data_IF_994181344942
#
_entry.id   IF_994181344942
#
_cell.length_a   1.000
_cell.length_b   1.000
_cell.length_c   1.000
_cell.angle_alpha   90.00
_cell.angle_beta   90.00
_cell.angle_gamma   90.00
#
_symmetry.space_group_name_H-M   'P 1'
#
loop_
_entity.id
_entity.type
_entity.pdbx_description
1 polymer ?
#
# COMPACT_ATOMS: atom_id res chain seq x y z
N UNK A 1 21.84 -45.02 36.84
CA UNK A 1 20.71 -46.41 36.70
C UNK A 1 21.36 -46.72 35.29
N UNK A 2 22.21 -47.16 34.45
CA UNK A 2 22.11 -48.24 33.50
C UNK A 2 21.40 -48.32 32.02
N UNK A 3 21.78 -48.52 31.06
CA UNK A 3 21.90 -48.27 29.62
C UNK A 3 21.36 -49.91 29.63
N UNK A 4 21.30 -50.21 28.41
CA UNK A 4 21.84 -50.59 27.47
C UNK A 4 21.28 -50.28 25.85
N UNK A 5 22.33 -50.65 25.06
CA UNK A 5 22.11 -50.40 23.48
C UNK A 5 22.11 -51.81 22.99
N UNK A 6 21.80 -52.25 22.02
CA UNK A 6 21.71 -53.60 21.10
C UNK A 6 21.58 -53.35 19.68
N UNK A 7 22.80 -53.15 18.90
CA UNK A 7 22.96 -53.22 17.38
C UNK A 7 22.32 -54.58 17.01
N UNK A 8 22.13 -54.68 16.15
CA UNK A 8 22.08 -55.55 14.95
C UNK A 8 21.82 -55.77 13.63
N UNK A 9 22.72 -56.48 12.50
CA UNK A 9 23.18 -56.08 11.52
C UNK A 9 22.19 -56.60 10.30
N UNK A 10 22.27 -55.81 9.27
CA UNK A 10 22.58 -56.82 7.94
C UNK A 10 21.10 -57.19 7.48
N UNK A 11 20.57 -56.90 6.51
CA UNK A 11 20.67 -57.33 5.05
C UNK A 11 19.67 -56.37 3.68
N UNK A 12 21.18 -56.22 2.90
CA UNK A 12 20.67 -55.35 1.26
C UNK A 12 20.25 -57.03 0.83
N UNK A 13 18.69 -56.91 0.01
CA UNK A 13 19.31 -56.88 -1.20
C UNK A 13 17.88 -56.38 -2.24
N UNK A 14 18.47 -55.69 -3.39
CA UNK A 14 17.05 -55.98 -4.67
C UNK A 14 17.36 -54.31 -5.23
N UNK A 15 18.48 -54.10 -5.73
CA UNK A 15 18.13 -52.82 -7.06
C UNK A 15 16.66 -52.76 -7.03
N UNK A 16 16.38 -51.87 -7.39
CA UNK A 16 14.58 -51.36 -7.60
C UNK A 16 15.19 -50.51 -8.88
N UNK A 17 15.34 -49.87 -10.19
CA UNK A 17 15.36 -48.97 -11.66
C UNK A 17 14.36 -48.24 -11.02
N UNK A 18 14.35 -47.18 -9.92
CA UNK A 18 13.24 -46.21 -9.88
C UNK A 18 13.83 -45.18 -11.23
N UNK A 19 12.71 -45.54 -12.48
CA UNK A 19 12.75 -44.41 -13.38
C UNK A 19 12.89 -42.56 -12.90
N UNK A 20 13.66 -42.10 -13.09
CA UNK A 20 14.09 -40.73 -12.87
C UNK A 20 12.71 -40.18 -13.55
N UNK A 21 11.49 -39.70 -12.92
CA UNK A 21 10.66 -38.95 -13.30
C UNK A 21 11.22 -37.36 -13.72
N UNK A 22 11.72 -37.28 -14.98
CA UNK A 22 12.49 -36.29 -15.20
C UNK A 22 11.08 -34.97 -14.80
N UNK A 23 11.27 -33.99 -14.43
CA UNK A 23 10.11 -32.78 -13.77
C UNK A 23 10.72 -32.11 -15.55
N UNK A 24 9.24 -32.28 -16.06
CA UNK A 24 9.33 -31.63 -17.47
C UNK A 24 8.53 -30.24 -17.14
N UNK A 25 9.84 -29.44 -17.22
CA UNK A 25 9.65 -28.07 -17.34
C UNK A 25 8.82 -27.69 -18.73
N UNK A 26 7.97 -27.23 -18.27
CA UNK A 26 6.50 -26.66 -19.53
C UNK A 26 7.72 -26.18 -20.34
N UNK A 27 7.65 -26.30 -22.01
CA UNK A 27 8.48 -25.66 -23.26
C UNK A 27 7.73 -24.04 -22.78
N UNK A 28 8.66 -23.45 -23.53
CA UNK A 28 8.16 -21.74 -23.68
C UNK A 28 6.91 -21.57 -24.82
N UNK A 29 6.70 -22.54 -25.02
CA UNK A 29 5.43 -22.79 -26.18
C UNK A 29 4.48 -23.23 -25.27
N UNK A 30 4.31 -24.06 -24.34
CA UNK A 30 3.38 -24.54 -23.68
C UNK A 30 2.66 -23.38 -22.74
N UNK A 31 3.81 -23.12 -22.16
CA UNK A 31 3.13 -21.57 -21.32
C UNK A 31 2.99 -20.42 -21.74
N UNK A 32 3.58 -20.00 -23.48
CA UNK A 32 2.82 -19.31 -24.13
C UNK A 32 1.70 -19.55 -24.81
N UNK A 33 1.32 -20.75 -25.40
CA UNK A 33 0.07 -21.47 -25.16
C UNK A 33 -1.34 -21.28 -24.21
N UNK A 34 -0.83 -21.40 -22.58
CA UNK A 34 -1.37 -21.37 -21.48
C UNK A 34 -1.85 -19.81 -21.42
N UNK A 35 -0.69 -18.91 -21.43
CA UNK A 35 -1.03 -17.69 -21.55
C UNK A 35 -2.21 -17.01 -22.52
N UNK A 36 -2.41 -17.33 -23.53
CA UNK A 36 -3.33 -17.06 -24.67
C UNK A 36 -4.57 -17.65 -24.52
N UNK A 37 -4.20 -18.56 -23.91
CA UNK A 37 -5.78 -19.33 -23.43
C UNK A 37 -6.52 -18.42 -21.74
N UNK A 38 -5.39 -17.94 -20.99
CA UNK A 38 -5.98 -17.48 -20.23
C UNK A 38 -6.24 -15.72 -20.79
N UNK A 39 -5.46 -15.31 -21.71
CA UNK A 39 -6.13 -13.82 -22.10
C UNK A 39 -7.29 -13.84 -23.00
N UNK A 40 -7.94 -14.95 -23.65
CA UNK A 40 -8.96 -15.45 -24.19
C UNK A 40 -10.01 -15.60 -23.56
N UNK A 41 -9.99 -16.02 -22.10
CA UNK A 41 -10.86 -15.94 -21.11
C UNK A 41 -11.31 -14.57 -20.06
N UNK A 42 -9.93 -13.62 -20.41
CA UNK A 42 -10.12 -11.91 -19.86
C UNK A 42 -10.90 -11.85 -21.20
N UNK A 43 -10.50 -11.49 -22.19
CA UNK A 43 -11.61 -11.22 -23.20
C UNK A 43 -12.98 -11.19 -22.95
N UNK A 44 -13.26 -12.66 -22.98
CA UNK A 44 -14.57 -13.01 -22.81
C UNK A 44 -14.91 -12.57 -21.40
N UNK A 45 -14.62 -12.50 -20.73
CA UNK A 45 -15.36 -11.77 -19.07
C UNK A 45 -15.35 -10.22 -19.50
N UNK A 46 -14.07 -9.65 -19.89
CA UNK A 46 -14.21 -8.07 -20.43
C UNK A 46 -15.84 -7.95 -21.25
N UNK A 47 -15.86 -8.24 -22.26
CA UNK A 47 -17.33 -8.32 -23.19
C UNK A 47 -18.29 -8.52 -22.38
N UNK A 48 -18.39 -9.53 -21.55
CA UNK A 48 -19.55 -9.34 -20.50
C UNK A 48 -19.51 -8.40 -19.37
N UNK A 49 -18.81 -7.55 -18.66
CA UNK A 49 -18.36 -6.63 -18.13
C UNK A 49 -18.61 -4.98 -19.44
N UNK A 50 -19.02 -5.68 -20.78
CA UNK A 50 -18.80 -3.79 -21.07
C UNK A 50 -18.05 -3.33 -21.85
N UNK A 51 -16.83 -3.83 -21.63
CA UNK A 51 -15.74 -3.55 -22.12
C UNK A 51 -15.51 -3.69 -23.76
N UNK A 52 -15.31 -2.38 -24.26
CA UNK A 52 -15.68 -2.58 -26.10
C UNK A 52 -14.46 -3.54 -26.36
N UNK A 53 -14.52 -4.05 -28.08
CA UNK A 53 -13.48 -4.78 -27.82
C UNK A 53 -12.16 -4.40 -28.93
N UNK A 54 -12.39 -2.61 -29.16
CA UNK A 54 -11.25 -2.27 -29.13
C UNK A 54 -10.36 -1.91 -28.36
N UNK A 55 -10.65 -1.53 -27.22
CA UNK A 55 -9.87 -1.51 -25.79
C UNK A 55 -9.47 -2.49 -25.32
N UNK A 56 -10.31 -3.86 -25.32
CA UNK A 56 -9.70 -5.49 -25.57
C UNK A 56 -8.62 -5.92 -25.93
N UNK A 57 -8.74 -5.26 -28.01
CA UNK A 57 -7.95 -5.59 -28.10
C UNK A 57 -6.62 -5.23 -28.70
N UNK A 58 -6.29 -3.76 -28.00
CA UNK A 58 -5.24 -2.77 -27.88
C UNK A 58 -4.56 -3.33 -26.28
N UNK A 59 -5.42 -3.54 -25.39
CA UNK A 59 -4.71 -3.73 -24.03
C UNK A 59 -4.02 -5.53 -24.27
N UNK A 60 -4.73 -5.80 -24.63
CA UNK A 60 -4.51 -7.90 -24.98
C UNK A 60 -3.53 -8.38 -25.79
N UNK A 61 -4.16 -7.90 -26.71
CA UNK A 61 -3.61 -8.35 -27.98
C UNK A 61 -1.95 -9.13 -28.22
N UNK A 62 -1.20 -8.25 -27.87
CA UNK A 62 -0.04 -8.05 -27.75
C UNK A 62 1.08 -8.65 -26.46
N UNK A 63 0.20 -9.16 -25.66
CA UNK A 63 0.51 -9.22 -23.73
C UNK A 63 1.62 -10.42 -24.25
N UNK A 64 2.34 -10.39 -23.37
CA UNK A 64 3.12 -11.30 -22.79
C UNK A 64 3.72 -11.67 -21.35
N UNK A 65 3.64 -12.85 -20.50
CA UNK A 65 4.43 -12.58 -19.31
C UNK A 65 5.50 -11.99 -19.17
N UNK A 66 5.15 -10.94 -17.96
CA UNK A 66 6.59 -9.95 -17.56
C UNK A 66 7.25 -10.97 -16.90
N UNK A 67 8.52 -11.67 -16.97
CA UNK A 67 9.07 -12.26 -15.88
C UNK A 67 9.70 -11.33 -14.68
N UNK A 68 10.01 -10.52 -14.84
CA UNK A 68 10.59 -9.04 -13.88
C UNK A 68 9.67 -9.10 -13.14
N UNK A 69 8.24 -8.93 -13.49
CA UNK A 69 7.01 -8.78 -12.61
C UNK A 69 7.14 -9.83 -11.39
N UNK A 70 7.07 -11.31 -12.25
CA UNK A 70 6.94 -12.25 -11.32
C UNK A 70 8.14 -12.56 -10.44
N UNK A 71 9.41 -12.47 -10.77
CA UNK A 71 11.37 -12.11 -9.79
C UNK A 71 10.53 -11.04 -8.94
N UNK A 72 9.77 -9.94 -9.36
CA UNK A 72 9.65 -8.84 -7.85
C UNK A 72 8.37 -9.43 -6.93
N UNK A 73 7.67 -9.98 -7.45
CA UNK A 73 6.43 -9.68 -7.01
C UNK A 73 7.01 -11.59 -5.81
N UNK A 74 7.63 -12.21 -6.32
CA UNK A 74 8.83 -13.47 -5.56
C UNK A 74 9.42 -13.62 -4.54
N UNK A 75 10.01 -12.04 -4.48
CA UNK A 75 11.48 -11.21 -3.89
C UNK A 75 10.45 -10.13 -2.79
N UNK A 76 9.58 -10.49 -2.27
CA UNK A 76 8.94 -9.33 -1.33
C UNK A 76 10.20 -9.49 0.10
N UNK A 77 10.86 -9.38 0.52
CA UNK A 77 11.26 -9.35 1.52
C UNK A 77 10.27 -9.72 2.94
N UNK A 78 10.53 -10.34 3.36
CA UNK A 78 9.38 -10.43 5.13
C UNK A 78 9.75 -9.25 5.45
N UNK A 79 9.37 -8.65 5.87
CA UNK A 79 9.13 -7.03 6.71
C UNK A 79 9.64 -7.38 8.36
N UNK A 80 11.04 -7.09 8.21
CA UNK A 80 11.87 -6.99 9.51
C UNK A 80 12.57 -5.43 9.74
N UNK A 81 12.31 -4.73 8.97
CA UNK A 81 12.62 -3.38 9.20
C UNK A 81 12.30 -2.89 10.66
N UNK A 82 13.52 -2.47 11.22
CA UNK A 82 13.18 -1.62 12.69
C UNK A 82 12.42 -0.19 12.24
N UNK A 83 12.07 0.43 12.97
CA UNK A 83 11.50 1.68 13.18
C UNK A 83 12.31 2.61 12.46
N UNK A 84 13.62 2.54 13.31
CA UNK A 84 14.09 3.26 13.24
C UNK A 84 14.95 3.54 11.57
N UNK A 85 15.31 2.42 10.84
CA UNK A 85 15.32 1.93 9.64
C UNK A 85 14.38 3.11 9.01
N UNK A 86 13.43 2.63 8.82
CA UNK A 86 12.45 2.83 7.99
C UNK A 86 11.89 4.07 8.57
N UNK A 87 12.19 4.73 9.69
CA UNK A 87 11.94 6.28 9.50
C UNK A 87 13.25 6.81 9.22
N UNK A 88 14.15 6.90 9.09
CA UNK A 88 15.58 7.30 8.50
C UNK A 88 15.66 7.31 6.73
N UNK A 89 14.85 6.19 6.19
CA UNK A 89 14.55 6.40 5.19
C UNK A 89 13.36 7.20 4.44
N UNK A 90 12.54 6.55 5.14
CA UNK A 90 11.31 7.07 4.70
C UNK A 90 10.65 9.23 4.85
N UNK A 91 11.81 9.44 5.59
CA UNK A 91 11.46 10.86 6.82
C UNK A 91 12.39 11.70 5.99
N UNK A 92 13.56 11.36 4.94
CA UNK A 92 14.36 12.10 4.60
C UNK A 92 14.19 13.67 4.35
N UNK A 93 15.71 14.46 4.93
CA UNK A 93 14.98 15.94 4.59
C UNK A 93 14.38 16.36 3.09
N UNK A 94 15.56 15.56 2.52
CA UNK A 94 15.41 15.89 0.54
C UNK A 94 13.35 15.89 0.99
N UNK A 95 12.83 14.61 1.22
CA UNK A 95 11.52 14.63 1.16
C UNK A 95 10.82 15.63 2.04
N UNK A 96 11.01 15.77 3.01
CA UNK A 96 10.46 17.34 4.12
C UNK A 96 10.47 17.81 2.93
N UNK A 97 12.08 18.78 2.61
CA UNK A 97 11.89 20.16 1.70
C UNK A 97 11.26 19.98 0.76
N UNK A 98 11.40 18.78 -0.29
CA UNK A 98 9.93 18.42 -1.38
C UNK A 98 8.97 19.13 -1.17
N UNK A 99 8.06 18.58 -0.21
CA UNK A 99 7.04 18.57 0.41
C UNK A 99 6.85 19.90 0.96
N UNK A 100 7.52 20.91 0.91
CA UNK A 100 7.75 22.05 1.53
C UNK A 100 7.28 22.81 0.78
N UNK A 101 7.37 22.55 -0.60
CA UNK A 101 7.59 23.25 -1.77
C UNK A 101 6.44 22.95 -2.43
N UNK A 102 5.71 21.88 -2.23
CA UNK A 102 4.26 21.20 -2.86
C UNK A 102 3.04 21.83 -1.99
N UNK A 103 3.81 21.90 -0.81
CA UNK A 103 2.62 22.73 0.26
C UNK A 103 2.33 24.19 -0.35
N UNK A 104 3.70 24.96 -0.60
CA UNK A 104 2.98 26.44 -0.30
C UNK A 104 2.74 26.68 -2.27
N UNK A 105 3.74 25.71 -3.25
CA UNK A 105 2.79 25.60 -4.76
C UNK A 105 1.51 25.30 -4.91
N UNK A 106 0.84 24.23 -4.23
CA UNK A 106 -0.66 23.85 -3.83
C UNK A 106 -1.50 24.31 -2.85
N UNK A 107 -0.66 25.64 -2.37
CA UNK A 107 -1.67 25.85 -0.70
C UNK A 107 -3.03 26.04 -1.08
N UNK A 108 -3.69 26.82 -2.46
CA UNK A 108 -5.18 27.27 -2.55
C UNK A 108 -5.57 25.66 -3.19
N UNK A 109 -5.04 25.04 -3.51
CA UNK A 109 -6.05 23.67 -4.02
C UNK A 109 -5.93 22.60 -2.88
N UNK A 110 -4.88 23.07 -1.68
CA UNK A 110 -5.07 22.09 -0.63
C UNK A 110 -6.00 22.32 0.26
N UNK A 111 -6.29 23.86 0.52
CA UNK A 111 -7.24 24.37 1.58
C UNK A 111 -8.74 24.20 0.64
N UNK A 112 -8.97 24.14 -0.98
CA UNK A 112 -10.06 23.42 -1.52
C UNK A 112 -10.61 22.19 -1.42
N UNK A 113 -9.57 21.29 -1.08
CA UNK A 113 -9.45 19.92 -1.29
C UNK A 113 -10.06 19.68 0.55
N UNK A 114 -9.38 20.13 1.50
CA UNK A 114 -9.12 19.89 2.63
C UNK A 114 -11.12 20.81 3.25
N UNK A 115 -11.27 21.10 2.65
CA UNK A 115 -12.68 22.15 2.82
C UNK A 115 -13.60 20.85 1.78
N UNK A 116 -13.86 20.89 0.55
CA UNK A 116 -14.57 19.52 -0.36
C UNK A 116 -14.16 18.20 0.89
N UNK A 117 -13.38 17.90 1.23
CA UNK A 117 -13.84 16.02 1.73
C UNK A 117 -13.56 16.57 3.08
N UNK A 118 -12.66 17.31 4.25
CA UNK A 118 -12.65 17.54 5.66
C UNK A 118 -11.74 16.63 6.02
N UNK A 119 -10.89 16.25 5.05
CA UNK A 119 -9.48 15.58 5.44
C UNK A 119 -8.26 16.58 5.74
N UNK A 120 -7.56 16.64 6.46
CA UNK A 120 -6.39 17.41 7.08
C UNK A 120 -5.46 16.99 5.75
N UNK A 121 -5.15 18.17 5.21
CA UNK A 121 -3.80 18.34 4.04
C UNK A 121 -2.59 18.07 4.41
N UNK A 122 -2.34 17.77 5.35
CA UNK A 122 -0.96 17.45 5.97
C UNK A 122 -0.73 16.20 5.80
N UNK A 123 -1.65 15.17 6.00
CA UNK A 123 -2.39 13.78 6.03
C UNK A 123 -1.95 13.67 4.77
N UNK A 124 -2.58 14.20 3.65
CA UNK A 124 -3.04 14.04 2.53
C UNK A 124 -1.35 14.42 1.93
N UNK A 125 -0.56 15.35 1.83
CA UNK A 125 0.64 15.44 1.45
C UNK A 125 1.37 14.68 2.30
N UNK A 126 0.93 13.74 3.35
CA UNK A 126 2.41 12.64 4.18
C UNK A 126 2.15 11.65 2.61
N UNK A 127 0.63 11.05 2.22
CA UNK A 127 0.38 10.25 1.57
C UNK A 127 0.82 10.44 0.33
N UNK A 128 1.50 11.27 -0.37
CA UNK A 128 1.18 11.96 -1.24
C UNK A 128 3.21 11.82 -1.53
N UNK A 129 3.52 12.38 -0.41
CA UNK A 129 5.30 12.18 -0.69
C UNK A 129 5.69 10.79 -0.40
N UNK A 130 5.00 9.96 0.74
CA UNK A 130 5.38 8.50 0.60
C UNK A 130 5.15 7.84 -0.31
N UNK A 131 3.90 8.12 -1.36
CA UNK A 131 3.93 6.64 -2.31
C UNK A 131 4.77 7.26 -3.66
N UNK A 132 5.24 8.10 -3.89
CA UNK A 132 5.65 9.03 -4.77
C UNK A 132 6.40 10.07 -5.02
N UNK A 133 6.81 10.18 -3.51
CA UNK A 133 7.90 11.73 -3.64
C UNK A 133 7.53 12.32 -4.46
N UNK A 134 5.92 12.93 -3.82
CA UNK A 134 4.85 13.94 -4.49
C UNK A 134 5.33 13.56 -6.10
N UNK A 135 4.50 12.63 -6.77
CA UNK A 135 4.78 12.25 -7.89
C UNK A 135 5.81 12.15 -8.90
N UNK A 136 6.91 12.08 -8.20
CA UNK A 136 8.62 12.01 -8.92
C UNK A 136 8.45 10.85 -8.99
N UNK A 137 7.75 9.67 -8.70
CA UNK A 137 8.08 8.40 -9.25
C UNK A 137 6.90 7.55 -9.14
N UNK A 138 6.44 7.25 -10.10
CA UNK A 138 4.85 6.73 -9.94
C UNK A 138 5.20 5.40 -10.15
N UNK A 139 6.20 4.58 -10.89
CA UNK A 139 6.18 3.07 -10.87
C UNK A 139 6.91 3.21 -13.11
N UNK A 140 7.18 2.02 -13.25
CA UNK A 140 7.82 1.78 -14.58
C UNK A 140 7.14 0.84 -15.65
N UNK A 141 5.90 -0.15 -14.91
CA UNK A 141 5.44 -1.29 -15.29
C UNK A 141 4.15 -0.99 -16.14
N UNK A 142 4.17 -1.01 -17.40
CA UNK A 142 2.31 -1.15 -17.65
C UNK A 142 1.93 -2.25 -16.69
N UNK A 143 0.41 -1.42 -16.24
CA UNK A 143 -0.49 -1.90 -15.42
C UNK A 143 -1.34 -3.18 -15.64
N UNK A 144 -1.27 -3.07 -16.94
CA UNK A 144 -2.52 -4.41 -17.74
C UNK A 144 -1.29 -5.55 -17.43
N UNK A 145 -0.04 -5.30 -18.17
CA UNK A 145 0.89 -6.25 -18.33
C UNK A 145 1.01 -7.08 -16.70
N UNK A 146 1.31 -6.25 -16.26
CA UNK A 146 1.79 -6.44 -14.66
C UNK A 146 0.61 -7.71 -13.78
N UNK A 147 -0.76 -6.75 -14.16
CA UNK A 147 -1.73 -7.58 -13.23
C UNK A 147 -2.42 -8.77 -14.10
N UNK A 148 -1.89 -8.82 -15.74
CA UNK A 148 -2.26 -10.10 -16.23
C UNK A 148 -1.32 -11.30 -16.48
N UNK A 149 0.05 -10.12 -15.71
CA UNK A 149 1.31 -11.98 -15.74
C UNK A 149 0.99 -11.90 -14.36
N UNK A 150 0.25 -11.42 -13.38
CA UNK A 150 0.20 -11.99 -12.15
C UNK A 150 -1.38 -12.57 -11.24
N UNK A 151 -1.96 -12.26 -12.44
CA UNK A 151 -3.09 -13.02 -12.87
C UNK A 151 -3.50 -14.43 -13.15
N UNK A 152 -2.24 -14.46 -14.13
CA UNK A 152 -2.17 -15.66 -14.80
C UNK A 152 -1.01 -16.79 -14.26
N UNK A 153 0.27 -16.03 -13.37
CA UNK A 153 1.18 -17.04 -12.42
C UNK A 153 0.49 -17.68 -11.41
N UNK A 154 -0.74 -16.80 -11.13
CA UNK A 154 -1.88 -17.90 -9.87
C UNK A 154 -1.48 -17.66 -8.46
N UNK A 155 -0.46 -17.10 -7.89
CA UNK A 155 0.18 -17.19 -6.39
C UNK A 155 -1.08 -16.69 -5.90
N UNK A 156 -1.60 -15.41 -6.46
CA UNK A 156 -2.52 -14.17 -6.04
C UNK A 156 -4.01 -14.27 -7.42
N UNK A 157 -4.27 -15.31 -7.91
CA UNK A 157 -4.56 -15.37 -9.37
C UNK A 157 -6.29 -14.59 -9.04
N UNK A 158 -6.98 -15.05 -7.80
CA UNK A 158 -8.01 -14.36 -8.13
C UNK A 158 -8.60 -12.50 -7.68
N UNK A 159 -7.52 -12.10 -7.18
CA UNK A 159 -7.14 -10.88 -6.82
C UNK A 159 -6.75 -10.11 -7.69
N UNK A 160 -5.60 -10.64 -8.54
CA UNK A 160 -5.19 -10.17 -9.76
C UNK A 160 -6.23 -9.67 -10.78
N UNK A 161 -6.29 -10.77 -10.91
CA UNK A 161 -8.19 -11.50 -12.05
C UNK A 161 -8.85 -9.87 -12.14
N UNK A 162 -8.89 -9.31 -10.62
CA UNK A 162 -10.14 -8.51 -10.16
C UNK A 162 -9.18 -7.04 -10.76
N UNK A 163 -8.17 -7.30 -10.14
CA UNK A 163 -7.34 -5.71 -10.46
C UNK A 163 -6.88 -5.66 -11.69
N UNK A 164 -7.09 -6.63 -13.07
CA UNK A 164 -7.16 -6.49 -14.60
C UNK A 164 -8.20 -5.90 -15.13
N UNK A 165 -9.12 -6.51 -14.65
CA UNK A 165 -10.36 -6.28 -14.73
C UNK A 165 -11.10 -4.93 -14.58
N UNK A 166 -10.61 -4.40 -13.61
CA UNK A 166 -10.91 -2.92 -13.24
C UNK A 166 -10.07 -1.92 -13.25
N UNK A 167 -8.52 -2.20 -14.00
CA UNK A 167 -7.57 -1.47 -14.96
C UNK A 167 -8.15 -1.17 -16.82
N UNK A 168 -9.07 -2.76 -17.36
CA UNK A 168 -9.30 -2.68 -18.16
C UNK A 168 -10.93 -2.07 -18.32
N UNK A 169 -11.53 -1.59 -17.54
CA UNK A 169 -12.71 -0.30 -17.29
C UNK A 169 -11.95 0.93 -16.88
N UNK A 170 -11.31 1.14 -16.55
CA UNK A 170 -10.27 2.71 -16.61
C UNK A 170 -10.16 3.52 -17.82
N UNK A 171 -9.55 2.38 -18.90
CA UNK A 171 -9.05 2.12 -20.37
C UNK A 171 -10.34 2.49 -20.98
N UNK A 172 -11.07 1.63 -20.66
CA UNK A 172 -12.87 1.85 -21.22
C UNK A 172 -13.61 2.94 -21.20
N UNK A 173 -13.66 3.54 -19.51
CA UNK A 173 -13.74 5.19 -19.26
C UNK A 173 -12.97 5.82 -20.33
N UNK A 174 -11.55 5.92 -19.98
CA UNK A 174 -11.07 7.19 -21.16
C UNK A 174 -10.32 7.50 -20.37
N UNK A 175 -10.12 7.37 -18.75
CA UNK A 175 -9.27 8.25 -17.62
C UNK A 175 -7.91 8.46 -17.74
N UNK A 176 -7.39 7.31 -19.14
CA UNK A 176 -5.95 7.25 -19.24
C UNK A 176 -5.63 6.64 -20.50
N UNK A 177 -4.62 6.77 -21.51
CA UNK A 177 -4.71 5.73 -22.30
C UNK A 177 -3.39 4.68 -22.26
N UNK A 178 -3.46 3.35 -22.75
CA UNK A 178 -2.60 2.53 -22.53
C UNK A 178 -1.26 2.14 -22.38
N UNK A 179 -0.27 3.33 -23.39
CA UNK A 179 0.85 3.76 -22.83
C UNK A 179 1.05 4.26 -20.99
N UNK A 180 0.05 5.14 -21.16
CA UNK A 180 0.22 6.24 -19.80
C UNK A 180 -0.30 5.44 -18.65
N UNK A 181 -0.94 4.34 -18.65
CA UNK A 181 -1.51 4.05 -17.49
C UNK A 181 0.23 2.87 -16.82
N UNK A 182 0.88 3.55 -16.29
CA UNK A 182 1.84 3.31 -15.47
C UNK A 182 1.64 3.15 -14.23
N UNK A 183 2.54 1.90 -13.66
CA UNK A 183 2.49 1.71 -12.30
C UNK A 183 3.50 0.86 -11.70
N UNK A 184 3.38 0.32 -10.31
CA UNK A 184 4.39 -0.29 -9.45
C UNK A 184 4.26 -2.09 -10.38
N UNK A 185 4.96 -2.66 -10.11
CA UNK A 185 5.54 -4.12 -10.80
C UNK A 185 4.05 -5.15 -10.14
N UNK A 186 3.00 -4.50 -9.04
CA UNK A 186 1.94 -5.29 -8.52
C UNK A 186 0.73 -4.43 -8.82
N UNK A 187 1.03 -3.55 -9.52
CA UNK A 187 -0.25 -2.84 -10.43
C UNK A 187 -0.60 -1.45 -10.00
N UNK A 188 -0.33 -1.06 -8.95
CA UNK A 188 -0.37 0.49 -7.93
C UNK A 188 -0.38 1.43 -8.73
N UNK A 189 -1.33 2.31 -9.26
CA UNK A 189 -0.96 3.17 -9.95
C UNK A 189 -1.24 4.66 -9.93
N UNK A 190 -0.53 5.94 -10.78
CA UNK A 190 -0.09 7.23 -10.64
C UNK A 190 0.55 7.66 -9.39
N UNK A 191 0.13 8.73 -9.02
CA UNK A 191 0.72 9.44 -7.79
C UNK A 191 0.26 9.09 -6.41
N UNK A 192 -0.95 8.57 -6.31
CA UNK A 192 -1.84 8.01 -5.01
C UNK A 192 -1.51 6.54 -5.26
N UNK A 193 -0.66 5.95 -5.71
CA UNK A 193 -0.24 4.27 -5.96
C UNK A 193 -1.82 3.87 -5.51
N UNK A 194 -2.94 4.01 -6.13
CA UNK A 194 -4.29 3.00 -5.83
C UNK A 194 -4.60 1.99 -6.75
N UNK A 195 -4.16 0.68 -6.01
CA UNK A 195 -4.90 -0.03 -7.08
C UNK A 195 -5.79 0.31 -8.16
N UNK A 196 -6.26 -0.97 -9.41
CA UNK A 196 -6.84 -0.94 -9.79
C UNK A 196 -8.42 -0.36 -9.56
N UNK A 197 -9.04 -1.50 -8.76
CA UNK A 197 -10.30 -0.99 -7.77
C UNK A 197 -10.49 0.00 -6.73
N UNK A 198 -9.07 0.39 -6.65
CA UNK A 198 -9.05 1.72 -5.60
C UNK A 198 -9.73 2.90 -6.42
N UNK A 199 -8.89 2.65 -7.68
CA UNK A 199 -9.11 3.72 -8.24
C UNK A 199 -11.02 3.82 -9.07
N UNK A 200 -10.85 2.54 -9.16
CA UNK A 200 -12.67 2.47 -9.52
C UNK A 200 -13.87 3.00 -8.54
N UNK A 201 -12.86 3.15 -7.03
CA UNK A 201 -14.07 3.21 -6.03
C UNK A 201 -13.74 4.72 -5.67
N UNK A 202 -12.75 5.21 -5.74
CA UNK A 202 -12.02 6.72 -4.51
C UNK A 202 -11.67 7.37 -5.54
N UNK A 203 -10.96 7.36 -6.73
CA UNK A 203 -10.65 8.32 -7.97
C UNK A 203 -11.64 9.03 -8.15
N UNK A 204 -11.36 10.44 -8.51
CA UNK A 204 -12.13 11.86 -8.49
C UNK A 204 -11.54 12.43 -9.65
N UNK A 205 -12.44 13.29 -10.21
CA UNK A 205 -11.96 14.29 -11.49
C UNK A 205 -12.63 15.76 -10.65
N UNK A 206 -11.47 16.17 -10.12
CA UNK A 206 -11.40 17.28 -9.46
C UNK A 206 -11.38 18.81 -10.26
N UNK A 207 -10.91 19.04 -11.76
CA UNK A 207 -10.79 19.96 -12.06
C UNK A 207 -11.90 19.91 -13.27
N UNK A 208 -12.39 18.82 -13.23
CA UNK A 208 -13.92 18.43 -14.56
C UNK A 208 -13.41 18.91 -15.94
N UNK A 209 -12.18 17.74 -16.00
CA UNK A 209 -12.06 17.70 -17.15
C UNK A 209 -12.53 16.72 -17.95
N UNK A 210 -13.85 15.81 -16.84
CA UNK A 210 -14.16 14.93 -17.81
C UNK A 210 -13.11 13.61 -17.37
N UNK A 211 -11.81 13.36 -16.57
CA UNK A 211 -11.07 12.28 -16.73
C UNK A 211 -10.69 12.54 -15.08
N UNK A 212 -10.30 11.35 -14.15
CA UNK A 212 -9.27 11.02 -12.89
C UNK A 212 -8.49 10.82 -13.29
N UNK A 213 -7.81 11.81 -13.79
CA UNK A 213 -6.37 11.72 -14.18
C UNK A 213 -5.56 11.55 -12.67
N UNK A 214 -4.93 10.55 -12.45
CA UNK A 214 -4.38 10.49 -11.07
C UNK A 214 -3.15 10.31 -11.19
N UNK A 215 -2.28 10.30 -12.69
CA UNK A 215 -1.05 10.48 -13.35
C UNK A 215 0.02 11.69 -12.99
N UNK A 216 -1.48 12.59 -13.78
CA UNK A 216 -0.69 14.10 -13.86
C UNK A 216 -1.40 15.23 -13.60
N UNK A 217 -2.86 15.02 -13.47
CA UNK A 217 -3.59 16.17 -12.61
C UNK A 217 -3.55 16.18 -10.86
N UNK A 218 -2.42 17.41 -10.65
CA UNK A 218 -2.64 17.72 -9.07
C UNK A 218 -3.82 17.75 -8.40
N UNK A 219 -4.56 18.38 -8.67
CA UNK A 219 -6.42 18.35 -8.64
C UNK A 219 -7.20 16.88 -8.13
N UNK A 220 -6.68 16.16 -9.18
CA UNK A 220 -7.13 15.00 -8.92
C UNK A 220 -6.61 13.44 -8.37
N UNK A 221 -5.44 13.82 -7.77
CA UNK A 221 -4.34 12.73 -7.06
C UNK A 221 -4.80 13.29 -5.68
N UNK A 222 -4.78 14.93 -5.22
CA UNK A 222 -5.10 15.25 -3.75
C UNK A 222 -6.81 14.79 -3.43
N UNK A 223 -7.44 15.01 -4.22
CA UNK A 223 -9.09 14.56 -4.17
C UNK A 223 -9.08 13.49 -4.12
N UNK A 224 -8.37 12.69 -4.78
CA UNK A 224 -8.48 11.15 -4.50
C UNK A 224 -8.46 10.29 -3.63
N UNK A 225 -7.02 11.00 -3.42
CA UNK A 225 -6.11 11.03 -1.92
C UNK A 225 -7.29 11.40 -0.90
N UNK A 226 -8.09 12.49 -0.63
CA UNK A 226 -9.14 13.11 0.37
C UNK A 226 -10.32 11.81 0.58
N UNK A 227 -10.99 11.69 -1.14
CA UNK A 227 -12.57 10.98 -1.08
C UNK A 227 -11.69 9.36 -0.46
N UNK A 228 -10.40 8.88 -0.45
CA UNK A 228 -10.33 7.65 -0.07
C UNK A 228 -10.55 7.67 1.10
N UNK A 229 -9.43 8.47 2.21
CA UNK A 229 -9.87 9.02 3.69
C UNK A 229 -11.34 9.21 3.90
N UNK A 230 -11.87 9.91 3.18
CA UNK A 230 -13.26 10.08 3.61
C UNK A 230 -14.52 9.35 3.57
N UNK A 231 -14.18 7.91 2.44
CA UNK A 231 -14.77 7.07 2.06
C UNK A 231 -14.13 5.96 3.20
N UNK A 232 -12.81 6.13 3.87
CA UNK A 232 -12.80 5.26 5.19
C UNK A 232 -12.85 5.49 6.05
N UNK A 233 -14.01 6.23 6.23
CA UNK A 233 -14.19 6.56 7.53
C UNK A 233 -13.24 8.12 8.27
N UNK A 234 -12.65 8.90 7.85
CA UNK A 234 -11.90 9.68 8.32
C UNK A 234 -12.34 11.09 9.28
N UNK A 235 -12.39 11.41 10.06
CA UNK A 235 -13.00 12.00 11.73
C UNK A 235 -12.55 13.47 10.86
N UNK A 236 -13.22 14.15 10.33
CA UNK A 236 -12.93 15.51 10.50
C UNK A 236 -12.71 16.46 11.53
N UNK A 237 -11.39 17.21 12.13
CA UNK A 237 -11.12 17.95 12.95
C UNK A 237 -10.12 17.24 14.04
N UNK A 238 -10.07 15.97 13.94
CA UNK A 238 -9.18 14.89 14.60
C UNK A 238 -7.87 14.99 14.04
N UNK A 239 -7.21 14.75 14.60
CA UNK A 239 -5.85 14.62 14.60
C UNK A 239 -5.55 13.07 14.04
N UNK A 240 -4.68 12.67 13.59
CA UNK A 240 -3.95 11.17 13.28
C UNK A 240 -3.72 10.41 14.70
N UNK A 241 -2.69 11.48 15.19
CA UNK A 241 -2.11 10.99 16.18
C UNK A 241 -0.66 12.50 17.01
N UNK A 242 -0.05 11.66 17.81
CA UNK A 242 1.52 12.62 18.49
C UNK A 242 2.28 11.53 18.60
N UNK A 243 3.50 12.63 19.17
CA UNK A 243 4.58 12.13 19.28
C UNK A 243 4.51 12.43 20.71
N UNK A 244 4.57 11.17 21.28
CA UNK A 244 4.81 10.55 23.12
C UNK A 244 6.01 10.36 23.42
N UNK A 245 6.12 10.68 24.95
CA UNK A 245 7.11 9.81 25.43
C UNK A 245 6.32 9.15 26.71
N UNK A 246 6.76 7.47 26.23
CA UNK A 246 5.94 6.65 27.72
C UNK A 246 7.31 6.38 28.18
N UNK A 247 7.17 5.99 29.62
CA UNK A 247 8.03 5.25 30.68
C UNK A 247 8.74 4.03 29.99
N UNK A 248 9.83 3.69 30.29
CA UNK A 248 10.19 2.32 30.07
C UNK A 248 10.14 1.41 30.86
N UNK A 249 9.60 1.84 31.46
CA UNK A 249 8.46 0.58 32.72
C UNK A 249 7.34 0.50 32.39
N UNK A 250 6.76 1.18 31.70
CA UNK A 250 5.31 0.44 30.73
C UNK A 250 5.01 -0.56 30.46
N UNK A 251 3.81 -1.08 30.63
CA UNK A 251 3.75 -2.86 30.78
C UNK A 251 3.64 -2.24 28.87
N UNK A 252 4.47 -3.62 28.45
CA UNK A 252 3.86 -3.97 27.05
C UNK A 252 2.44 -4.37 26.72
N UNK A 253 1.89 -5.04 27.39
CA UNK A 253 0.33 -5.27 26.96
C UNK A 253 -0.78 -4.41 26.68
N UNK A 254 -0.41 -3.39 27.81
CA UNK A 254 -1.15 -2.05 27.53
C UNK A 254 -1.28 -1.09 26.36
N UNK A 255 0.10 -1.84 25.29
CA UNK A 255 0.01 -0.85 24.22
C UNK A 255 -0.24 -1.52 23.00
N UNK A 256 -0.75 -0.86 21.81
CA UNK A 256 -1.04 -1.36 20.37
C UNK A 256 -2.16 -0.90 20.62
N UNK A 257 -3.09 -0.90 18.91
CA UNK A 257 -4.07 -0.45 18.58
C UNK A 257 -5.14 -0.75 19.21
N UNK A 258 -5.50 -1.96 19.49
CA UNK A 258 -6.73 -2.86 19.99
C UNK A 258 -7.07 -1.81 21.72
N UNK A 259 -5.65 -1.25 22.53
CA UNK A 259 -6.24 -0.73 23.46
C UNK A 259 -6.31 0.87 23.51
N UNK A 260 -7.72 1.15 24.08
CA UNK A 260 -8.14 2.45 23.70
C UNK A 260 -7.81 3.02 25.33
N UNK A 261 -6.99 4.29 25.53
CA UNK A 261 -7.56 4.46 26.66
C UNK A 261 -7.81 6.12 26.72
N UNK A 262 -8.31 6.65 27.62
CA UNK A 262 -8.16 8.64 27.60
C UNK A 262 -7.18 8.90 27.64
N UNK A 263 -6.86 10.37 27.23
CA UNK A 263 -5.44 10.93 27.40
C UNK A 263 -5.07 11.15 29.30
N UNK A 264 -6.54 10.90 29.82
CA UNK A 264 -5.83 11.66 31.40
C UNK A 264 -5.43 10.03 31.80
N UNK A 265 -5.60 8.51 31.29
CA UNK A 265 -5.60 7.27 31.84
C UNK A 265 -4.21 7.28 31.48
N UNK A 266 -3.73 7.85 30.04
CA UNK A 266 -2.40 7.46 29.55
C UNK A 266 -1.19 8.54 30.61
N UNK A 267 -2.05 9.43 31.27
CA UNK A 267 -1.41 10.49 32.13
C UNK A 267 -0.97 9.78 33.25
N UNK A 268 -2.02 8.81 33.98
CA UNK A 268 -1.97 8.51 34.78
C UNK A 268 -0.65 7.34 35.02
N UNK A 269 -0.37 6.90 33.57
CA UNK A 269 0.55 6.08 33.56
C UNK A 269 1.67 6.40 33.16
N UNK A 270 1.98 7.85 33.24
CA UNK A 270 3.38 8.25 33.40
C UNK A 270 3.27 8.95 31.65
N UNK A 271 2.62 8.67 30.87
CA UNK A 271 2.83 9.09 29.05
C UNK A 271 2.80 10.63 29.19
N UNK A 272 3.36 11.31 28.06
CA UNK A 272 3.78 12.79 28.30
C UNK A 272 3.48 13.11 26.72
N UNK A 273 3.29 14.57 26.13
CA UNK A 273 3.45 14.57 25.02
C UNK A 273 5.39 14.45 24.68
N UNK A 274 5.61 14.21 22.90
CA UNK A 274 7.55 14.00 22.74
C UNK A 274 7.61 15.49 23.35
N UNK A 275 7.32 16.22 23.37
CA UNK A 275 8.27 17.19 24.18
C UNK A 275 8.34 17.43 25.58
N UNK A 276 7.61 16.12 26.64
CA UNK A 276 7.46 16.18 27.53
C UNK A 276 6.84 16.78 28.69
N UNK A 277 5.27 17.78 27.80
CA UNK A 277 4.65 18.29 28.37
C UNK A 277 3.48 17.63 28.72
N UNK A 278 2.53 17.37 29.77
CA UNK A 278 1.16 16.33 30.10
C UNK A 278 0.46 16.60 29.29
N UNK A 279 -0.23 15.43 28.82
CA UNK A 279 -1.44 15.51 27.84
C UNK A 279 -2.70 16.05 28.37
N UNK A 280 -3.06 16.53 27.26
CA UNK A 280 -4.50 17.87 27.44
C UNK A 280 -5.62 16.64 27.83
N UNK A 281 -6.32 17.25 28.78
CA UNK A 281 -7.49 16.76 29.03
C UNK A 281 -8.39 16.63 27.88
N UNK A 282 -8.56 15.30 27.28
CA UNK A 282 -9.30 14.77 26.26
C UNK A 282 -10.37 14.01 26.41
N UNK A 283 -11.22 13.93 25.88
CA UNK A 283 -12.11 12.67 25.89
C UNK A 283 -11.72 11.43 24.64
N UNK A 284 -11.05 12.42 23.86
CA UNK A 284 -10.56 11.57 22.58
C UNK A 284 -9.65 10.60 22.95
N UNK A 285 -10.25 8.96 22.81
CA UNK A 285 -9.42 7.95 23.27
C UNK A 285 -7.95 7.65 22.16
N UNK A 286 -7.24 7.12 22.43
CA UNK A 286 -5.61 7.34 22.10
C UNK A 286 -5.46 5.83 22.33
N UNK A 287 -4.51 5.34 21.56
CA UNK A 287 -3.66 3.67 21.37
C UNK A 287 -2.17 4.27 21.47
N UNK A 288 -1.87 3.49 22.56
CA UNK A 288 -0.52 3.78 22.40
C UNK A 288 0.79 2.98 21.31
N UNK A 289 1.19 3.38 20.97
CA UNK A 289 2.01 2.88 19.82
C UNK A 289 3.61 2.73 19.71
N UNK A 290 4.41 1.78 20.25
CA UNK A 290 5.33 1.37 20.56
C UNK A 290 6.22 0.58 19.13
N UNK A 291 6.32 1.14 18.55
CA UNK A 291 7.30 0.79 17.17
C UNK A 291 8.17 -0.33 17.17
N UNK A 292 9.72 0.17 18.29
CA UNK A 292 10.55 -0.81 18.52
C UNK A 292 10.34 -1.08 19.36
N UNK A 293 9.16 -1.14 20.30
CA UNK A 293 8.49 -1.66 22.00
C UNK A 293 9.18 -0.80 22.91
N UNK A 294 9.16 -1.33 24.27
CA UNK A 294 9.50 0.01 25.41
C UNK A 294 10.59 0.21 25.54
N UNK A 295 11.12 1.65 25.61
CA UNK A 295 12.11 2.71 25.64
C UNK A 295 12.61 3.25 24.25
N UNK A 296 11.95 3.03 22.84
CA UNK A 296 12.04 3.22 22.01
C UNK A 296 11.19 4.54 21.77
N UNK A 297 10.58 5.29 20.40
CA UNK A 297 9.91 6.03 20.65
C UNK A 297 8.27 5.43 20.24
N UNK A 298 7.36 6.70 21.02
CA UNK A 298 6.33 6.13 21.51
C UNK A 298 5.29 7.33 20.48
N UNK A 299 3.87 6.81 20.38
CA UNK A 299 3.05 7.94 19.60
C UNK A 299 1.89 7.61 20.31
N UNK A 300 0.36 8.39 20.36
CA UNK A 300 -0.46 8.67 20.84
C UNK A 300 -1.62 8.53 19.51
N UNK A 301 -1.91 7.23 19.38
CA UNK A 301 -2.50 7.09 17.79
C UNK A 301 -4.08 7.00 18.27
N UNK A 302 -4.56 8.11 17.41
CA UNK A 302 -6.10 8.60 17.31
C UNK A 302 -6.87 8.30 16.20
N UNK A 303 -8.23 8.03 16.27
CA UNK A 303 -8.97 7.38 15.67
C UNK A 303 -8.59 7.07 13.61
N UNK A 304 -8.30 8.95 13.41
CA UNK A 304 -7.48 8.74 12.45
C UNK A 304 -6.66 7.98 11.78
N UNK A 305 -5.68 7.39 13.05
CA UNK A 305 -4.79 6.36 12.48
C UNK A 305 -4.81 5.45 11.92
N UNK A 306 -6.05 4.44 12.62
CA UNK A 306 -6.29 3.26 11.70
C UNK A 306 -7.18 3.70 10.07
N UNK A 307 -7.97 4.63 9.82
CA UNK A 307 -8.23 5.29 8.60
C UNK A 307 -6.83 5.53 7.97
N UNK A 308 -5.79 6.06 8.25
CA UNK A 308 -4.94 6.15 6.82
C UNK A 308 -4.67 4.56 7.29
N UNK A 309 -4.08 3.45 8.28
CA UNK A 309 -3.69 1.92 7.76
C UNK A 309 -4.60 1.08 6.76
N UNK A 310 -6.15 1.80 6.52
CA UNK A 310 -6.52 1.75 5.53
C UNK A 310 -5.62 1.52 4.32
N UNK A 311 -5.49 2.80 3.92
CA UNK A 311 -4.67 3.17 2.51
C UNK A 311 -3.08 1.83 2.69
N UNK A 312 -2.69 1.55 3.53
CA UNK A 312 -1.66 0.56 4.20
C UNK A 312 -1.80 0.19 5.26
N UNK A 313 -1.49 -1.08 5.64
CA UNK A 313 -2.41 -1.85 6.61
C UNK A 313 -1.17 -1.92 7.67
N UNK A 314 0.32 -0.80 7.65
CA UNK A 314 1.25 -0.64 8.42
C UNK A 314 1.08 0.23 9.72
N UNK A 315 1.62 0.23 10.51
CA UNK A 315 1.44 1.00 11.36
C UNK A 315 2.79 2.07 11.35
N UNK A 316 3.72 1.75 10.91
CA UNK A 316 4.89 2.54 10.18
C UNK A 316 4.65 3.11 9.25
N UNK A 317 3.99 2.66 8.28
CA UNK A 317 3.27 3.47 7.40
C UNK A 317 1.96 5.14 7.83
N UNK A 318 1.11 4.66 8.88
CA UNK A 318 0.45 5.47 9.36
C UNK A 318 1.35 6.19 10.11
N UNK A 319 2.41 6.16 11.03
CA UNK A 319 3.19 7.47 11.85
C UNK A 319 3.82 7.65 10.69
N UNK A 320 4.39 7.11 9.73
CA UNK A 320 5.39 7.98 8.44
C UNK A 320 4.68 8.58 8.07
N UNK A 321 2.84 8.58 7.58
CA UNK A 321 2.40 9.68 6.77
C UNK A 321 2.00 10.85 7.58
N UNK A 322 1.54 10.76 8.62
CA UNK A 322 1.68 11.38 10.07
C UNK A 322 2.60 12.45 10.20
N UNK A 323 3.58 11.81 10.51
CA UNK A 323 5.05 12.81 10.95
C UNK A 323 5.76 13.60 9.46
N UNK A 324 5.49 13.00 8.13
CA UNK A 324 5.72 13.88 7.08
C UNK A 324 4.54 15.08 7.23
N UNK A 325 3.40 14.60 7.33
CA UNK A 325 2.44 15.58 7.34
C UNK A 325 2.57 16.71 7.93
N UNK A 326 2.74 16.48 9.41
CA UNK A 326 3.17 17.62 10.51
C UNK A 326 4.85 18.21 9.91
N UNK A 327 5.99 17.95 9.71
CA UNK A 327 6.94 18.20 9.32
C UNK A 327 6.99 18.98 8.19
N UNK A 328 5.88 18.74 7.32
CA UNK A 328 5.56 19.65 5.75
C UNK A 328 4.94 20.61 6.35
N UNK A 329 4.03 20.91 6.90
CA UNK A 329 3.16 21.74 7.42
C UNK A 329 3.41 22.99 8.67
N UNK A 330 4.82 22.40 9.56
CA UNK A 330 5.48 23.53 9.98
C UNK A 330 6.22 24.73 9.35
#
# INVERSE_FOLDING_TARGET
MCIPRRSFLSALPAAACLGAAGVVFPSNQAEAQDFRGFIAGVKAEGRRAGISDTILAQALNTLSPNTRVIELDRKQPEFTMTWERYRSTRLSEKRIAAGREQAARNAQLLMQVENAYGVDRGVILGIWGLETNYGAFQGGFNVIEATATLAWEGRRASFFRAELMAALKILNHGDITMPRMQGSYAGAMGQPQFMPTSFNRYAVDFDGDGRRNIWDSVPDVLASIANYLLKSGWHQGQPWGTQAIAPATIDPSVAGRENRLSLAEWARLGVTLGNGQRLPASPLPASLILPDGPGGEAFLAYPNFNVIRRYNPSDFYAIAVGMIGDMVMA
#
